data_IF_760419875052
#
_entry.id   IF_760419875052
#
_cell.length_a   1.000
_cell.length_b   1.000
_cell.length_c   1.000
_cell.angle_alpha   90.00
_cell.angle_beta   90.00
_cell.angle_gamma   90.00
#
_symmetry.space_group_name_H-M   'P 1'
#
loop_
_entity.id
_entity.type
_entity.pdbx_description
1 polymer ?
#
# COMPACT_ATOMS: atom_id res chain seq x y z
N UNK A 1 10.53 -4.22 -10.63
CA UNK A 1 8.93 -4.07 -10.74
C UNK A 1 8.08 -3.63 -9.34
N UNK A 2 7.41 -2.91 -9.54
CA UNK A 2 6.64 -2.25 -8.61
C UNK A 2 5.81 -3.34 -8.61
N UNK A 3 5.39 -4.39 -7.11
CA UNK A 3 4.43 -5.30 -7.12
C UNK A 3 2.91 -4.33 -6.51
N UNK A 4 3.49 -3.51 -5.83
CA UNK A 4 2.54 -2.77 -5.03
C UNK A 4 1.56 -2.14 -5.77
N UNK A 5 2.11 -1.01 -6.58
CA UNK A 5 1.32 0.07 -7.91
C UNK A 5 0.64 -0.98 -8.90
N UNK A 6 1.25 -1.94 -9.08
CA UNK A 6 1.12 -3.02 -10.10
C UNK A 6 -0.15 -3.61 -9.84
N UNK A 7 -0.35 -4.63 -8.20
CA UNK A 7 -1.53 -5.08 -8.01
C UNK A 7 -2.69 -4.11 -7.30
N UNK A 8 -2.76 -2.68 -7.59
CA UNK A 8 -3.82 -1.81 -7.32
C UNK A 8 -4.40 -1.63 -8.74
N UNK A 9 -3.87 -1.24 -10.02
CA UNK A 9 -4.03 -0.51 -11.32
C UNK A 9 -4.69 -1.91 -11.42
N UNK A 10 -4.13 -3.52 -11.26
CA UNK A 10 -4.65 -4.51 -11.60
C UNK A 10 -6.33 -4.54 -11.57
N UNK A 11 -6.22 -4.46 -9.68
CA UNK A 11 -7.68 -4.60 -9.37
C UNK A 11 -8.70 -3.52 -9.81
N UNK A 12 -8.13 -2.18 -10.17
CA UNK A 12 -9.20 -1.02 -10.67
C UNK A 12 -9.19 -1.28 -12.13
N UNK A 13 -8.58 -1.46 -12.83
CA UNK A 13 -8.12 -1.85 -14.39
C UNK A 13 -9.44 -3.02 -14.65
N UNK A 14 -9.53 -4.03 -13.42
CA UNK A 14 -10.28 -5.13 -13.92
C UNK A 14 -11.78 -4.81 -13.54
N UNK A 15 -12.02 -3.77 -12.41
CA UNK A 15 -13.62 -3.55 -11.92
C UNK A 15 -14.12 -2.38 -12.92
N UNK A 16 -13.07 -1.72 -13.91
CA UNK A 16 -13.69 -0.56 -14.81
C UNK A 16 -13.87 -1.63 -16.29
N UNK A 17 -13.80 -2.50 -16.72
CA UNK A 17 -13.95 -2.93 -17.54
C UNK A 17 -15.46 -3.40 -18.11
N UNK A 18 -16.04 -3.59 -19.32
CA UNK A 18 -17.43 -4.11 -19.26
C UNK A 18 -17.39 -5.95 -18.91
N UNK A 19 -18.53 -5.95 -18.40
CA UNK A 19 -19.10 -7.60 -17.67
C UNK A 19 -18.46 -8.60 -18.48
N UNK A 20 -18.79 -8.65 -19.77
CA UNK A 20 -18.25 -9.01 -21.09
C UNK A 20 -16.49 -9.51 -21.06
N UNK A 21 -16.04 -8.37 -20.38
CA UNK A 21 -14.83 -8.95 -20.64
C UNK A 21 -13.96 -9.26 -19.37
N UNK A 22 -14.65 -8.73 -18.36
CA UNK A 22 -14.27 -9.13 -16.66
C UNK A 22 -14.67 -10.71 -17.09
N UNK A 23 -15.51 -11.32 -17.75
CA UNK A 23 -15.66 -12.99 -17.87
C UNK A 23 -15.12 -13.40 -18.07
N UNK A 24 -13.99 -12.96 -19.02
CA UNK A 24 -12.87 -13.60 -19.65
C UNK A 24 -11.91 -13.74 -18.53
N UNK A 25 -11.51 -12.74 -17.40
CA UNK A 25 -10.37 -12.61 -16.41
C UNK A 25 -10.82 -14.41 -15.62
N UNK A 26 -9.83 -14.85 -15.15
CA UNK A 26 -9.92 -16.21 -14.44
C UNK A 26 -9.24 -15.75 -13.44
N UNK A 27 -8.46 -15.37 -12.67
CA UNK A 27 -8.03 -14.67 -11.67
C UNK A 27 -7.22 -13.25 -11.86
N UNK A 28 -7.21 -12.44 -10.71
CA UNK A 28 -6.48 -11.37 -10.43
C UNK A 28 -5.61 -11.48 -9.45
N UNK A 29 -4.26 -11.36 -9.10
CA UNK A 29 -3.49 -11.60 -7.91
C UNK A 29 -2.81 -10.72 -7.56
N UNK A 30 -3.22 -9.91 -6.29
CA UNK A 30 -2.14 -9.05 -5.84
C UNK A 30 -0.91 -9.40 -4.62
N UNK A 31 0.34 -9.16 -4.85
CA UNK A 31 1.12 -9.23 -3.88
C UNK A 31 1.19 -7.79 -3.13
N UNK A 32 0.61 -8.07 -1.56
CA UNK A 32 1.41 -6.21 -0.30
C UNK A 32 0.69 -5.45 -1.27
N UNK A 33 -0.16 -5.55 -2.23
CA UNK A 33 -0.93 -4.16 -3.28
C UNK A 33 -1.69 -3.17 -2.18
N UNK A 34 -1.44 -1.53 -2.03
CA UNK A 34 -2.65 -0.97 -1.52
C UNK A 34 -4.45 -1.42 -2.22
N UNK A 35 -5.01 -1.11 -1.07
CA UNK A 35 -6.26 -1.43 -1.74
C UNK A 35 -7.05 -0.16 -2.94
N UNK A 36 -8.36 -0.23 -2.81
CA UNK A 36 -8.60 1.57 -3.47
C UNK A 36 -9.55 1.88 -2.63
N UNK A 37 -9.94 3.13 -3.02
CA UNK A 37 -10.73 4.20 -2.36
C UNK A 37 -12.10 4.03 -2.10
N UNK A 38 -12.34 4.41 -0.96
CA UNK A 38 -13.79 3.50 -0.98
C UNK A 38 -15.03 3.52 -1.30
N UNK A 39 -15.04 4.78 -2.55
CA UNK A 39 -15.97 5.13 -3.72
C UNK A 39 -15.62 3.71 -4.86
N UNK A 40 -14.76 3.68 -4.96
CA UNK A 40 -14.07 2.86 -5.51
C UNK A 40 -14.90 1.23 -5.87
N UNK A 41 -14.87 0.97 -4.59
CA UNK A 41 -15.42 -0.54 -3.63
C UNK A 41 -16.76 -0.64 -3.60
N UNK A 42 -17.01 0.49 -3.84
CA UNK A 42 -18.61 0.34 -4.34
C UNK A 42 -19.47 0.24 -5.54
N UNK A 43 -18.62 0.04 -6.81
CA UNK A 43 -19.08 -0.10 -7.98
C UNK A 43 -19.93 -1.78 -8.03
N UNK A 44 -20.41 -1.57 -8.64
CA UNK A 44 -20.87 -3.32 -9.20
C UNK A 44 -19.73 -3.98 -9.88
N UNK A 45 -18.69 -3.51 -10.60
CA UNK A 45 -17.28 -3.84 -11.22
C UNK A 45 -16.62 -4.59 -10.85
N UNK A 46 -16.37 -3.66 -9.31
CA UNK A 46 -15.51 -4.08 -8.42
C UNK A 46 -16.25 -5.72 -7.90
N UNK A 47 -17.15 -5.20 -7.05
CA UNK A 47 -18.01 -6.33 -6.62
C UNK A 47 -18.17 -7.75 -7.66
N UNK A 48 -18.06 -7.40 -8.80
CA UNK A 48 -18.13 -8.91 -9.57
C UNK A 48 -16.97 -9.28 -9.80
N UNK A 49 -15.51 -8.89 -9.31
CA UNK A 49 -14.37 -9.03 -9.73
C UNK A 49 -13.89 -9.65 -8.40
N UNK A 50 -14.39 -9.77 -7.16
CA UNK A 50 -14.20 -9.72 -6.05
C UNK A 50 -13.62 -11.06 -5.62
N UNK A 51 -14.38 -12.07 -6.07
CA UNK A 51 -14.74 -13.63 -5.83
C UNK A 51 -13.31 -14.14 -6.81
N UNK A 52 -12.91 -13.30 -7.68
CA UNK A 52 -11.81 -13.86 -8.38
C UNK A 52 -10.76 -13.41 -8.24
N UNK A 53 -10.26 -12.28 -7.08
CA UNK A 53 -9.46 -11.37 -6.87
C UNK A 53 -8.74 -12.41 -5.72
N UNK A 54 -7.28 -12.54 -5.96
CA UNK A 54 -6.44 -13.41 -4.83
C UNK A 54 -5.69 -12.23 -4.06
N UNK A 55 -5.78 -11.93 -3.16
CA UNK A 55 -5.06 -10.81 -2.36
C UNK A 55 -3.91 -11.58 -1.19
N UNK A 56 -2.34 -11.02 -1.97
CA UNK A 56 -1.92 -12.06 -0.53
C UNK A 56 -1.02 -11.22 0.19
N UNK A 57 -0.90 -10.80 1.36
CA UNK A 57 -0.01 -9.69 2.28
C UNK A 57 0.73 -10.19 3.46
N UNK A 58 2.13 -9.54 3.18
CA UNK A 58 2.72 -10.79 4.87
C UNK A 58 1.85 -10.73 6.09
N UNK A 59 2.47 -11.08 6.99
CA UNK A 59 1.91 -10.87 8.33
C UNK A 59 2.75 -9.18 9.11
N UNK A 60 3.30 -9.17 8.74
CA UNK A 60 3.61 -7.52 9.12
C UNK A 60 3.44 -6.23 8.00
N UNK A 61 2.45 -6.39 6.61
CA UNK A 61 2.27 -5.88 5.85
C UNK A 61 1.94 -4.24 6.17
N UNK A 62 2.27 -3.34 5.63
CA UNK A 62 2.42 -1.67 6.21
C UNK A 62 1.28 -1.05 4.51
N UNK A 63 2.27 -1.63 3.72
CA UNK A 63 1.51 -0.98 2.32
C UNK A 63 0.06 -1.93 1.82
N UNK A 64 -0.04 -3.15 1.55
CA UNK A 64 -1.14 -3.94 2.02
C UNK A 64 -2.17 -3.14 2.52
N UNK A 65 -2.16 -2.54 3.92
CA UNK A 65 -3.06 -2.24 4.87
C UNK A 65 -3.57 -1.05 4.64
N UNK A 66 -2.80 -0.39 3.16
CA UNK A 66 -3.61 0.81 3.41
C UNK A 66 -4.63 0.87 2.04
N UNK A 67 -5.88 1.78 2.41
CA UNK A 67 -7.20 1.89 1.82
C UNK A 67 -7.92 0.99 1.81
N UNK A 68 -9.00 0.90 1.14
CA UNK A 68 -9.65 -0.75 1.37
C UNK A 68 -9.89 -1.45 0.42
N UNK A 69 -8.92 -2.35 1.42
CA UNK A 69 -8.25 -4.23 1.12
C UNK A 69 -9.32 -4.79 1.23
N UNK A 70 -9.62 -6.24 -0.03
CA UNK A 70 -10.77 -6.89 -0.10
C UNK A 70 -10.72 -7.64 1.07
N UNK A 71 -11.74 -8.01 1.79
CA UNK A 71 -12.34 -9.03 3.00
C UNK A 71 -11.38 -10.49 3.07
N UNK A 72 -10.72 -10.80 2.02
CA UNK A 72 -10.18 -12.16 2.00
C UNK A 72 -8.93 -12.32 1.69
N UNK A 73 -8.17 -11.69 2.47
CA UNK A 73 -6.81 -11.69 2.22
C UNK A 73 -6.13 -13.27 2.56
N UNK A 74 -4.85 -13.65 1.99
CA UNK A 74 -4.44 -14.48 2.69
C UNK A 74 -2.99 -14.23 3.04
N UNK A 75 -3.13 -14.34 3.91
CA UNK A 75 -1.52 -14.05 4.91
C UNK A 75 -0.52 -14.51 5.01
N UNK A 76 0.51 -13.90 5.02
CA UNK A 76 1.92 -15.33 4.47
C UNK A 76 3.43 -15.17 5.09
N UNK A 77 3.77 -15.75 5.99
CA UNK A 77 4.82 -15.37 6.32
C UNK A 77 6.05 -14.96 5.86
N UNK A 78 6.79 -13.92 6.26
CA UNK A 78 7.80 -13.41 5.58
C UNK A 78 9.09 -13.27 6.65
N UNK A 79 10.03 -13.50 6.25
CA UNK A 79 11.40 -14.13 7.11
C UNK A 79 11.85 -12.85 7.29
N UNK A 80 11.46 -11.41 6.61
CA UNK A 80 11.86 -9.94 6.94
C UNK A 80 11.66 -9.22 7.86
N UNK A 81 12.64 -8.98 9.01
CA UNK A 81 11.82 -8.24 9.80
C UNK A 81 11.54 -6.50 9.38
N UNK A 82 10.63 -6.16 10.08
CA UNK A 82 10.26 -4.76 9.66
C UNK A 82 8.82 -5.20 9.05
N UNK A 83 7.81 -3.80 8.58
CA UNK A 83 6.44 -4.18 7.96
C UNK A 83 7.10 -3.67 6.34
N UNK A 84 7.67 -2.59 6.09
CA UNK A 84 8.48 -2.04 5.22
C UNK A 84 8.95 -3.27 4.48
N UNK A 85 10.01 -3.87 5.29
CA UNK A 85 11.17 -5.06 4.28
C UNK A 85 10.27 -6.05 3.98
N UNK A 86 9.48 -6.54 4.43
CA UNK A 86 8.53 -7.62 4.34
C UNK A 86 7.47 -7.26 2.77
N UNK A 87 7.49 -5.88 1.79
CA UNK A 87 6.97 -5.68 1.08
C UNK A 87 8.03 -6.68 -0.30
N UNK A 88 8.68 -6.87 0.14
CA UNK A 88 9.95 -7.16 -0.37
C UNK A 88 9.55 -9.05 -0.57
N UNK A 89 8.51 -9.68 -1.84
CA UNK A 89 8.00 -10.91 -1.79
C UNK A 89 9.02 -12.11 -2.16
N UNK A 90 10.03 -11.15 -2.46
CA UNK A 90 11.57 -12.65 -1.81
C UNK A 90 11.62 -12.99 -0.64
N UNK A 91 11.15 -12.14 0.57
CA UNK A 91 11.36 -12.59 1.89
C UNK A 91 10.49 -13.61 2.00
N UNK A 92 9.16 -13.78 1.82
CA UNK A 92 8.07 -14.61 1.87
C UNK A 92 8.41 -15.96 1.95
N UNK A 93 8.45 -16.80 2.64
CA UNK A 93 8.38 -18.63 3.18
C UNK A 93 7.67 -19.03 2.08
N UNK A 94 8.24 -19.93 1.26
CA UNK A 94 7.52 -21.43 0.23
C UNK A 94 8.10 -22.13 1.08
N UNK A 95 7.03 -23.68 1.07
CA UNK A 95 7.05 -24.73 1.86
C UNK A 95 6.20 -25.41 0.33
N UNK A 96 6.74 -26.44 0.10
CA UNK A 96 5.56 -27.59 -0.76
C UNK A 96 5.43 -26.73 -2.10
N UNK A 97 6.05 -26.16 -2.28
CA UNK A 97 5.65 -24.98 -3.68
C UNK A 97 4.57 -23.80 -3.34
N UNK A 98 3.98 -23.72 -2.14
CA UNK A 98 3.30 -22.71 -2.09
C UNK A 98 3.57 -21.69 -0.71
N UNK A 99 3.08 -20.93 -0.66
CA UNK A 99 3.49 -20.05 0.15
C UNK A 99 2.96 -19.90 1.66
N UNK A 100 3.69 -19.91 2.79
CA UNK A 100 3.25 -20.45 4.22
C UNK A 100 2.51 -19.26 4.76
N UNK A 101 1.34 -19.85 5.16
CA UNK A 101 -0.11 -19.29 5.50
C UNK A 101 -0.32 -18.71 7.06
N UNK A 102 -0.28 -17.86 7.22
CA UNK A 102 -0.86 -17.38 8.91
C UNK A 102 -2.10 -16.99 8.81
N UNK A 103 -2.56 -17.27 10.12
CA UNK A 103 -4.59 -16.92 10.21
C UNK A 103 -4.43 -15.74 10.42
N UNK A 104 -3.58 -14.74 10.80
CA UNK A 104 -4.00 -13.19 11.19
C UNK A 104 -2.27 -12.49 10.97
N UNK A 105 -2.66 -11.14 10.42
CA UNK A 105 -1.25 -9.87 10.76
C UNK A 105 -1.25 -9.94 11.60
N UNK A 106 0.29 -9.40 12.11
CA UNK A 106 0.66 -8.92 13.52
C UNK A 106 0.10 -7.89 13.77
N UNK A 107 0.23 -7.32 15.38
CA UNK A 107 -0.77 -6.19 15.89
C UNK A 107 -0.17 -5.13 15.45
N UNK A 108 1.20 -4.82 14.64
CA UNK A 108 1.55 -3.73 14.48
C UNK A 108 1.00 -3.01 12.58
N UNK A 109 0.70 -4.15 11.75
CA UNK A 109 0.27 -4.23 11.24
C UNK A 109 -1.50 -4.00 11.34
N UNK A 110 -2.24 -4.27 12.46
CA UNK A 110 -3.66 -3.88 12.46
C UNK A 110 -3.64 -2.77 12.89
N UNK A 111 -2.83 -2.43 13.73
CA UNK A 111 -2.90 -0.85 14.01
C UNK A 111 -2.83 -0.19 12.82
N UNK A 112 -1.70 -0.41 11.84
CA UNK A 112 -1.31 0.78 10.75
C UNK A 112 -2.94 0.62 9.67
N UNK A 113 -3.88 -0.44 9.59
CA UNK A 113 -4.43 -0.65 8.79
C UNK A 113 -5.62 0.50 9.93
N UNK A 114 -5.70 0.51 10.95
CA UNK A 114 -6.78 1.39 11.60
C UNK A 114 -6.46 2.73 11.51
N UNK A 115 -5.10 2.54 11.74
CA UNK A 115 -5.05 4.65 11.98
C UNK A 115 -4.71 5.33 10.41
N UNK A 116 -4.52 4.37 9.30
CA UNK A 116 -4.93 4.66 7.79
C UNK A 116 -6.25 5.12 7.45
N UNK A 117 -6.91 4.27 8.00
CA UNK A 117 -8.13 3.89 7.49
C UNK A 117 -9.01 5.54 8.46
N UNK A 118 -8.57 5.79 9.47
CA UNK A 118 -8.88 6.94 9.98
C UNK A 118 -8.33 8.12 9.83
N UNK A 119 -7.15 8.25 9.33
CA UNK A 119 -6.32 9.33 9.19
C UNK A 119 -7.25 9.78 7.12
N UNK A 120 -7.36 8.48 6.75
CA UNK A 120 -8.27 8.58 5.00
C UNK A 120 -9.41 9.53 5.15
N UNK A 121 -10.22 8.93 6.12
CA UNK A 121 -11.75 9.41 6.47
C UNK A 121 -11.54 11.05 7.43
N UNK A 122 -10.65 11.23 7.84
CA UNK A 122 -10.31 12.88 8.28
C UNK A 122 -9.99 13.73 7.46
N UNK A 123 -9.00 13.78 6.42
CA UNK A 123 -8.34 14.50 5.32
C UNK A 123 -9.82 14.47 3.96
N UNK A 124 -9.79 15.49 3.04
CA UNK A 124 -10.42 15.80 2.03
C UNK A 124 -9.55 14.88 0.70
N UNK A 125 -10.31 14.52 -0.02
CA UNK A 125 -10.49 13.40 -1.30
C UNK A 125 -9.39 14.44 -2.06
N UNK A 126 -9.16 15.54 -1.81
CA UNK A 126 -8.90 16.67 -3.15
C UNK A 126 -7.15 16.67 -2.41
N UNK A 127 -7.03 16.86 -1.59
CA UNK A 127 -5.73 16.95 -0.99
C UNK A 127 -5.34 15.67 -0.72
N UNK A 128 -5.51 14.42 -0.23
CA UNK A 128 -5.60 13.07 -0.43
C UNK A 128 -5.17 12.95 -1.47
N UNK A 129 -5.12 12.99 -2.69
CA UNK A 129 -5.04 12.84 -4.20
C UNK A 129 -3.24 13.75 -4.26
N UNK A 130 -3.60 14.80 -3.69
CA UNK A 130 -2.34 15.81 -3.79
C UNK A 130 -1.13 14.95 -3.00
N UNK A 131 -0.85 14.51 -1.95
CA UNK A 131 -0.56 13.93 -0.82
C UNK A 131 -0.19 12.79 -1.51
N UNK A 132 -0.65 11.71 -2.22
CA UNK A 132 -0.23 10.17 -3.00
C UNK A 132 0.52 10.61 -3.76
N UNK A 133 0.21 11.74 -5.05
CA UNK A 133 0.69 12.27 -5.86
C UNK A 133 1.94 12.89 -5.82
N UNK A 134 2.30 13.69 -5.03
CA UNK A 134 3.46 14.22 -3.99
C UNK A 134 4.18 13.07 -3.59
N UNK A 135 3.84 12.14 -2.50
CA UNK A 135 4.59 10.98 -2.01
C UNK A 135 5.01 10.13 -2.94
N UNK A 136 4.44 9.58 -3.63
CA UNK A 136 4.82 8.29 -4.86
C UNK A 136 5.45 9.31 -5.98
N UNK A 137 5.29 10.59 -6.41
CA UNK A 137 6.18 11.37 -7.49
C UNK A 137 7.11 11.60 -6.94
N UNK A 138 7.36 11.82 -5.55
CA UNK A 138 9.10 11.98 -5.09
C UNK A 138 9.66 10.77 -4.80
N UNK A 139 9.39 9.77 -4.34
CA UNK A 139 9.39 8.40 -4.70
C UNK A 139 10.09 7.81 -5.70
N UNK A 140 9.51 7.77 -6.86
CA UNK A 140 9.71 7.67 -8.09
C UNK A 140 10.45 8.16 -8.72
N UNK A 141 10.75 9.99 -8.47
CA UNK A 141 11.90 10.14 -9.26
C UNK A 141 13.30 10.38 -8.51
N UNK A 142 13.23 9.97 -7.50
CA UNK A 142 14.69 9.83 -6.70
C UNK A 142 15.05 8.39 -6.96
N UNK A 143 14.69 7.81 -8.45
CA UNK A 143 15.22 6.43 -8.39
C UNK A 143 15.05 5.32 -7.88
N UNK A 144 14.31 5.00 -6.42
CA UNK A 144 13.90 3.93 -5.48
C UNK A 144 12.93 2.97 -6.54
N UNK A 145 13.48 2.24 -7.26
CA UNK A 145 12.82 1.36 -7.81
C UNK A 145 12.19 -0.18 -6.80
N UNK A 146 13.35 -0.10 -5.74
CA UNK A 146 12.96 -1.01 -4.89
C UNK A 146 12.69 -0.86 -3.35
N UNK A 147 12.13 -1.26 -2.41
CA UNK A 147 12.59 -0.69 -1.23
C UNK A 147 14.01 -1.37 -0.43
N UNK A 148 14.18 -2.09 -1.37
CA UNK A 148 15.78 -3.11 -1.16
C UNK A 148 16.45 -1.79 -1.34
N UNK A 149 16.81 -0.99 -1.99
CA UNK A 149 17.59 0.13 -2.38
C UNK A 149 17.56 1.13 -1.25
N UNK A 150 16.53 1.29 -0.07
CA UNK A 150 16.85 1.94 1.20
C UNK A 150 17.24 1.34 2.22
N UNK A 151 17.73 -0.82 1.98
CA UNK A 151 18.63 -1.28 3.09
C UNK A 151 19.68 -1.48 2.61
N UNK A 152 20.26 -0.71 1.24
CA UNK A 152 21.33 -0.73 0.44
C UNK A 152 22.61 -0.04 0.79
N UNK A 153 24.00 -0.12 0.30
CA UNK A 153 25.34 0.83 0.35
C UNK A 153 24.78 2.32 -0.11
N UNK A 154 23.50 1.91 -0.92
CA UNK A 154 23.02 3.40 -1.68
C UNK A 154 21.88 3.89 -1.00
N UNK A 155 21.35 3.66 -0.03
CA UNK A 155 20.43 4.12 0.72
C UNK A 155 20.76 5.60 1.08
N UNK A 156 21.84 6.09 1.36
CA UNK A 156 22.41 7.53 1.24
C UNK A 156 21.96 8.34 0.22
N UNK A 157 22.55 7.75 -0.53
CA UNK A 157 22.14 8.75 -2.23
C UNK A 157 20.75 8.61 -2.39
N UNK A 158 19.76 7.57 -2.04
CA UNK A 158 18.61 7.86 -2.50
C UNK A 158 17.83 8.62 -1.18
N UNK A 159 18.14 8.88 0.12
CA UNK A 159 17.65 9.33 0.98
C UNK A 159 17.98 10.89 0.56
N UNK A 160 19.29 11.63 0.19
CA UNK A 160 19.72 12.35 -0.46
C UNK A 160 18.68 12.94 -1.62
N UNK A 161 18.55 11.89 -2.43
CA UNK A 161 17.47 12.36 -3.56
C UNK A 161 15.97 12.95 -3.54
N UNK A 162 15.51 11.92 -2.59
CA UNK A 162 14.19 12.03 -1.98
C UNK A 162 14.48 13.74 -0.94
N UNK A 163 15.65 14.20 -0.66
CA UNK A 163 15.56 15.10 0.47
C UNK A 163 15.83 16.55 -1.15
N UNK A 164 16.61 16.14 -1.98
CA UNK A 164 16.65 17.11 -3.17
C UNK A 164 15.31 17.71 -3.68
N UNK A 165 14.57 16.18 -4.37
CA UNK A 165 12.93 16.10 -4.53
C UNK A 165 12.00 16.89 -3.62
N UNK A 166 12.10 16.71 -2.32
CA UNK A 166 11.54 17.31 -1.46
C UNK A 166 11.81 18.86 -1.29
N UNK A 167 13.19 19.39 -1.28
CA UNK A 167 13.38 20.95 -2.12
C UNK A 167 12.59 21.87 -3.25
N UNK A 168 12.62 20.69 -4.50
CA UNK A 168 11.78 21.60 -5.82
C UNK A 168 10.12 21.20 -4.92
N UNK A 169 9.81 20.62 -4.33
CA UNK A 169 8.05 21.26 -4.17
C UNK A 169 7.83 22.71 -3.51
N UNK A 170 6.51 23.11 -4.65
CA UNK A 170 6.36 24.80 -3.93
C UNK A 170 6.40 24.68 -2.66
N UNK A 171 6.11 26.15 -1.86
CA UNK A 171 5.68 26.36 -0.42
C UNK A 171 4.62 25.54 -0.07
N UNK A 172 3.64 25.79 -0.84
CA UNK A 172 2.12 25.04 -0.47
C UNK A 172 2.51 23.60 -0.86
N UNK A 173 2.88 23.03 -1.76
CA UNK A 173 3.23 21.62 -1.35
C UNK A 173 3.75 21.18 -0.50
N UNK A 174 4.59 21.44 -0.11
CA UNK A 174 5.55 21.28 0.97
C UNK A 174 4.76 21.29 2.12
N UNK A 175 4.15 22.73 2.69
CA UNK A 175 2.68 22.95 3.80
C UNK A 175 1.99 21.66 4.12
N UNK A 176 1.66 21.39 2.39
CA UNK A 176 0.39 20.23 2.95
C UNK A 176 1.01 19.22 2.80
N UNK A 177 2.07 18.58 2.52
CA UNK A 177 2.81 17.43 2.65
C UNK A 177 3.29 17.31 4.51
N UNK A 178 3.65 18.40 4.68
CA UNK A 178 3.87 18.53 6.21
C UNK A 178 2.84 18.57 7.05
N UNK A 179 1.82 19.14 7.05
CA UNK A 179 0.55 18.96 7.70
C UNK A 179 -0.06 17.43 7.80
N UNK A 180 -0.24 17.02 6.76
CA UNK A 180 -1.06 15.79 6.30
C UNK A 180 -0.05 14.52 6.83
N UNK A 181 1.20 14.50 7.06
CA UNK A 181 2.02 13.94 7.37
C UNK A 181 1.81 13.87 8.58
N UNK A 182 1.98 14.53 9.39
CA UNK A 182 1.90 15.35 11.03
C UNK A 182 0.65 14.34 11.45
N UNK A 183 -0.36 15.16 10.67
CA UNK A 183 -1.52 14.37 11.23
C UNK A 183 -1.68 12.94 11.11
N UNK A 184 -1.48 12.03 9.74
CA UNK A 184 -1.15 10.49 10.05
C UNK A 184 0.13 10.43 11.51
N UNK A 185 1.05 11.19 11.90
CA UNK A 185 1.73 10.63 12.85
C UNK A 185 0.69 10.82 14.33
N UNK A 186 0.01 11.77 13.93
CA UNK A 186 -0.71 12.04 15.70
C UNK A 186 -1.91 11.15 15.46
N UNK A 187 -2.40 11.09 14.56
CA UNK A 187 -3.44 9.65 14.26
C UNK A 187 -3.06 8.43 14.77
N UNK A 188 -1.48 8.20 14.52
CA UNK A 188 -1.45 6.72 14.95
C UNK A 188 -0.86 6.67 16.66
N UNK A 189 -0.14 8.24 17.31
CA UNK A 189 0.06 8.21 18.27
C UNK A 189 -1.37 8.06 19.55
N UNK A 190 -2.31 8.71 18.74
CA UNK A 190 -3.78 8.48 19.54
C UNK A 190 -4.30 7.02 19.52
N UNK A 191 -4.28 6.35 18.82
CA UNK A 191 -4.74 4.93 18.07
C UNK A 191 -3.53 4.22 19.60
N UNK A 192 -2.36 4.76 19.34
CA UNK A 192 -1.50 3.90 20.51
C UNK A 192 -1.39 4.17 21.87
N UNK A 193 -1.92 5.65 22.00
CA UNK A 193 -2.30 5.45 22.89
C UNK A 193 -3.76 4.62 24.22
N UNK A 194 -4.64 4.81 23.05
CA UNK A 194 -5.93 4.47 23.94
C UNK A 194 -5.93 2.75 23.59
N UNK A 195 -5.14 1.88 23.53
CA UNK A 195 -4.54 0.84 23.60
C UNK A 195 -4.76 0.55 25.53
#
# INVERSE_FOLDING_TARGET
RDSSKGGNLAIYAASQIEQSLQNQITAVYTFDAPGLHKKLTQIEGYQRIMDRTKVFIPQGSIIGMMLEIPAHQIIVHSTALGGIAQHDTFSWQIEDKHFVQLDKTNSDSQQVDTTFKEWVATVPDEELQLYFDLFFGTILDSGITSINDLSSLKALEHIHHLFVQAQSLTPEERETMGRLTQLLIDTRYQAWKNR
#
